data_IF_874968988176
#
_entry.id   IF_874968988176
#
_cell.length_a   1.000
_cell.length_b   1.000
_cell.length_c   1.000
_cell.angle_alpha   90.00
_cell.angle_beta   90.00
_cell.angle_gamma   90.00
#
_symmetry.space_group_name_H-M   'P 1'
#
loop_
_entity.id
_entity.type
_entity.pdbx_description
1 polymer ?
#
# COMPACT_ATOMS: atom_id res chain seq x y z
N UNK A 1 -23.78 -1.73 -1.74
CA UNK A 1 -24.33 -1.61 -0.48
C UNK A 1 -23.23 -0.59 0.15
N UNK A 2 -23.84 0.34 0.91
CA UNK A 2 -22.74 0.93 1.97
C UNK A 2 -21.34 0.63 2.66
N UNK A 3 -20.83 1.81 2.70
CA UNK A 3 -19.52 1.43 3.20
C UNK A 3 -19.91 0.21 4.83
N UNK A 4 -19.50 -0.89 4.95
CA UNK A 4 -19.54 -1.49 6.29
C UNK A 4 -17.97 -1.95 6.70
N UNK A 5 -18.07 -1.50 8.22
CA UNK A 5 -16.67 -1.82 9.13
C UNK A 5 -16.90 -2.45 10.59
N UNK A 6 -16.27 -3.54 10.70
CA UNK A 6 -16.26 -4.17 12.04
C UNK A 6 -14.81 -4.10 12.51
N UNK A 7 -14.65 -3.86 14.23
CA UNK A 7 -13.53 -4.00 14.89
C UNK A 7 -13.81 -4.84 15.79
N UNK A 8 -13.02 -5.77 16.29
CA UNK A 8 -12.44 -6.72 16.90
C UNK A 8 -11.60 -6.80 17.80
N UNK A 9 -11.30 -7.51 19.11
CA UNK A 9 -10.37 -7.71 20.43
C UNK A 9 -9.96 -9.54 19.99
N UNK A 10 -8.73 -9.43 19.90
CA UNK A 10 -8.02 -10.81 20.03
C UNK A 10 -8.07 -10.81 21.23
N UNK A 11 -7.69 -10.11 22.27
CA UNK A 11 -7.47 -10.12 23.71
C UNK A 11 -5.88 -10.94 24.46
N UNK A 12 -5.31 -10.24 23.06
CA UNK A 12 -3.59 -10.75 22.91
C UNK A 12 -3.89 -12.15 22.49
N UNK A 13 -4.24 -12.96 22.17
CA UNK A 13 -4.70 -13.93 21.62
C UNK A 13 -4.12 -13.86 20.05
N UNK A 14 -4.25 -15.41 19.78
CA UNK A 14 -4.13 -15.75 18.20
C UNK A 14 -5.53 -16.25 17.47
N UNK A 15 -6.62 -15.95 18.36
CA UNK A 15 -8.10 -16.43 17.71
C UNK A 15 -8.75 -15.09 17.01
N UNK A 16 -8.73 -15.26 15.66
CA UNK A 16 -9.93 -14.40 14.90
C UNK A 16 -11.05 -14.75 15.08
N UNK A 17 -11.97 -13.43 14.44
CA UNK A 17 -11.76 -11.90 14.39
C UNK A 17 -11.63 -11.85 16.07
N UNK A 18 -12.34 -12.52 16.99
CA UNK A 18 -12.59 -12.31 18.30
C UNK A 18 -13.87 -11.37 18.38
N UNK A 19 -13.61 -10.54 19.90
CA UNK A 19 -15.11 -9.89 19.99
C UNK A 19 -15.23 -8.67 19.37
N UNK A 20 -16.37 -8.45 19.07
CA UNK A 20 -17.06 -7.62 18.23
C UNK A 20 -16.33 -5.73 19.38
N UNK A 21 -15.82 -5.16 19.07
CA UNK A 21 -15.33 -3.88 19.45
C UNK A 21 -16.86 -2.76 19.12
N UNK A 22 -16.26 -2.44 17.92
CA UNK A 22 -17.04 -1.22 17.07
C UNK A 22 -17.71 -2.10 15.67
N UNK A 23 -18.81 -1.65 15.31
CA UNK A 23 -19.83 -1.98 14.22
C UNK A 23 -20.01 -0.83 13.15
N UNK A 24 -20.11 -0.84 12.26
CA UNK A 24 -20.62 0.54 11.08
C UNK A 24 -21.62 1.26 11.99
N UNK A 25 -21.45 2.37 12.06
CA UNK A 25 -22.35 3.37 12.51
C UNK A 25 -22.23 3.70 14.17
N UNK A 26 -21.54 3.01 15.01
CA UNK A 26 -21.33 3.24 16.10
C UNK A 26 -20.17 3.73 16.59
N UNK A 27 -20.49 4.20 17.71
CA UNK A 27 -19.68 5.08 18.55
C UNK A 27 -18.37 4.85 18.97
N UNK A 28 -17.49 5.75 18.66
CA UNK A 28 -16.11 5.78 19.63
C UNK A 28 -15.97 5.10 20.27
N UNK A 29 -15.10 4.08 20.67
CA UNK A 29 -14.93 3.48 22.13
C UNK A 29 -13.64 4.03 22.67
N UNK A 30 -13.48 3.60 23.85
CA UNK A 30 -12.50 3.95 25.17
C UNK A 30 -11.03 3.54 24.22
N UNK A 31 -10.56 2.02 23.81
CA UNK A 31 -10.19 1.71 22.89
C UNK A 31 -9.08 2.45 21.60
N UNK A 32 -8.41 3.23 21.88
CA UNK A 32 -7.41 4.03 20.40
C UNK A 32 -7.41 3.47 19.51
N UNK A 33 -6.83 2.35 19.63
CA UNK A 33 -6.31 1.11 18.59
C UNK A 33 -8.28 1.02 17.31
N UNK A 34 -8.73 0.55 17.95
CA UNK A 34 -9.91 -0.14 17.76
C UNK A 34 -10.98 1.27 17.04
N UNK A 35 -10.92 2.66 17.29
CA UNK A 35 -11.00 3.63 16.95
C UNK A 35 -10.24 4.10 15.51
N UNK A 36 -9.12 3.82 15.69
CA UNK A 36 -7.45 3.98 14.31
C UNK A 36 -8.32 3.34 13.51
N UNK A 37 -8.61 2.21 13.83
CA UNK A 37 -8.26 1.05 13.18
C UNK A 37 -9.78 0.80 11.50
N UNK A 38 -11.10 1.55 12.54
CA UNK A 38 -12.29 1.91 12.33
C UNK A 38 -11.99 3.17 11.51
N UNK A 39 -11.10 4.32 11.81
CA UNK A 39 -11.59 5.21 11.32
C UNK A 39 -10.92 5.36 9.49
N UNK A 40 -9.53 4.39 9.65
CA UNK A 40 -8.44 4.24 8.77
C UNK A 40 -9.17 3.07 7.43
N UNK A 41 -9.68 2.22 8.05
CA UNK A 41 -10.61 1.36 7.25
C UNK A 41 -11.78 2.01 6.65
N UNK A 42 -12.32 2.78 7.10
CA UNK A 42 -12.90 4.05 6.29
C UNK A 42 -12.55 4.71 5.55
N UNK A 43 -11.24 5.47 6.02
CA UNK A 43 -10.63 6.44 5.05
C UNK A 43 -10.34 6.03 3.19
N UNK A 44 -9.86 4.54 3.48
CA UNK A 44 -9.16 3.75 3.02
C UNK A 44 -10.83 3.40 1.54
N UNK A 45 -11.71 2.98 2.04
CA UNK A 45 -13.16 2.81 1.44
C UNK A 45 -13.75 3.99 1.03
N UNK A 46 -13.72 5.62 1.68
CA UNK A 46 -14.16 6.25 0.66
C UNK A 46 -12.97 6.99 -0.22
N UNK A 47 -11.68 6.28 -0.13
CA UNK A 47 -11.09 6.72 -1.32
C UNK A 47 -10.83 5.82 -2.53
N UNK A 48 -11.25 4.90 -2.20
CA UNK A 48 -11.57 3.96 -3.66
C UNK A 48 -12.82 3.88 -3.82
N UNK A 49 -13.91 4.70 -3.38
CA UNK A 49 -14.88 4.63 -3.45
C UNK A 49 -14.94 7.00 -4.41
N UNK A 50 -14.20 7.28 -3.86
CA UNK A 50 -14.49 8.92 -4.52
C UNK A 50 -13.05 8.85 -5.98
N UNK A 51 -12.07 8.19 -5.41
CA UNK A 51 -10.95 8.22 -6.73
C UNK A 51 -11.47 7.27 -7.62
N UNK A 52 -11.92 5.98 -7.41
CA UNK A 52 -12.09 4.78 -8.52
C UNK A 52 -13.58 4.30 -8.79
N UNK A 53 -14.41 4.91 -7.77
CA UNK A 53 -15.73 4.55 -8.42
C UNK A 53 -15.77 3.07 -7.93
N UNK A 54 -15.07 2.69 -6.87
CA UNK A 54 -14.86 1.05 -6.43
C UNK A 54 -15.55 0.83 -5.53
N UNK A 55 -16.93 -0.27 -4.96
CA UNK A 55 -16.91 -0.23 -4.12
C UNK A 55 -16.61 -1.27 -3.11
N UNK A 56 -16.01 -0.82 -1.99
CA UNK A 56 -14.99 -2.22 -0.87
C UNK A 56 -13.86 -2.54 -1.90
N UNK A 57 -13.09 -3.34 -1.03
CA UNK A 57 -11.58 -4.02 -1.65
C UNK A 57 -12.37 -4.70 -2.75
N UNK A 58 -13.27 -5.73 -2.43
CA UNK A 58 -14.01 -6.69 -3.82
C UNK A 58 -14.71 -6.07 -5.14
N UNK A 59 -14.82 -4.67 -4.48
CA UNK A 59 -15.88 -4.27 -6.11
C UNK A 59 -17.23 -4.42 -5.79
N UNK A 60 -17.47 -4.80 -4.64
CA UNK A 60 -19.16 -5.73 -4.40
C UNK A 60 -19.69 -4.95 -2.81
N UNK A 61 -18.81 -4.01 -2.57
CA UNK A 61 -19.14 -3.89 -0.94
C UNK A 61 -18.83 -4.90 0.30
N UNK A 62 -18.30 -5.42 0.34
CA UNK A 62 -17.48 -6.49 1.07
C UNK A 62 -16.93 -5.20 2.43
N UNK A 63 -17.76 -6.10 3.64
CA UNK A 63 -17.11 -5.74 4.85
C UNK A 63 -15.95 -5.71 5.20
N UNK A 64 -15.55 -4.30 5.80
CA UNK A 64 -14.00 -4.20 6.08
C UNK A 64 -14.13 -4.56 7.50
N UNK A 65 -13.79 -5.52 8.16
CA UNK A 65 -13.07 -6.53 9.27
C UNK A 65 -11.99 -6.06 9.90
N UNK A 66 -11.74 -5.58 11.01
CA UNK A 66 -10.16 -5.63 11.63
C UNK A 66 -10.19 -6.68 12.71
N UNK A 67 -9.38 -6.68 13.11
CA UNK A 67 -8.86 -7.39 14.38
C UNK A 67 -7.42 -6.49 15.04
N UNK A 68 -7.78 -6.10 16.30
CA UNK A 68 -6.36 -5.46 16.94
C UNK A 68 -6.21 -6.50 18.19
N UNK A 69 -4.87 -5.94 18.96
CA UNK A 69 -4.22 -7.22 20.07
C UNK A 69 -4.25 -8.04 19.83
N UNK A 70 -3.88 -8.62 18.47
CA UNK A 70 -3.47 -10.18 18.08
C UNK A 70 -2.50 -10.31 18.48
N UNK A 71 -1.96 -10.90 19.28
CA UNK A 71 -0.94 -12.20 20.25
C UNK A 71 -0.10 -11.23 20.98
N UNK A 72 0.36 -11.52 22.05
CA UNK A 72 1.38 -10.39 22.99
C UNK A 72 2.54 -10.22 22.06
N UNK A 73 3.30 -8.75 22.11
CA UNK A 73 4.69 -8.03 21.07
C UNK A 73 4.79 -8.30 20.23
N UNK A 74 3.61 -8.93 19.07
CA UNK A 74 3.71 -8.73 18.08
C UNK A 74 3.67 -7.89 16.94
N UNK A 75 5.11 -8.31 16.49
CA UNK A 75 5.63 -7.02 15.77
C UNK A 75 5.50 -7.14 14.14
N UNK A 76 4.18 -6.91 13.76
CA UNK A 76 3.42 -7.14 12.17
C UNK A 76 2.07 -6.61 12.36
N UNK A 77 1.63 -6.22 11.63
CA UNK A 77 0.11 -6.12 10.55
C UNK A 77 -0.12 -6.77 9.52
N UNK A 78 -1.18 -7.51 8.92
CA UNK A 78 -1.35 -8.25 8.14
C UNK A 78 -2.38 -8.05 7.38
N UNK A 79 -3.14 -8.50 6.09
CA UNK A 79 -4.14 -8.65 5.50
C UNK A 79 -4.09 -10.32 5.24
N UNK A 80 -5.18 -11.10 5.77
CA UNK A 80 -5.19 -12.78 5.95
C UNK A 80 -6.02 -13.52 4.90
N UNK A 81 -6.36 -12.75 3.67
CA UNK A 81 -7.23 -13.38 2.96
C UNK A 81 -8.63 -12.29 3.21
N UNK A 82 -9.13 -12.62 4.45
CA UNK A 82 -10.70 -11.95 4.68
C UNK A 82 -10.23 -10.80 5.56
N UNK A 83 -9.30 -10.59 6.81
CA UNK A 83 -9.25 -9.29 7.16
C UNK A 83 -8.72 -9.17 8.01
N UNK A 84 -8.16 -7.56 8.02
CA UNK A 84 -7.13 -7.25 8.61
C UNK A 84 -7.02 -7.70 10.43
N UNK A 85 -5.54 -7.78 10.52
CA UNK A 85 -4.59 -7.90 12.02
C UNK A 85 -3.96 -7.54 12.13
N UNK A 86 -3.73 -6.85 13.21
CA UNK A 86 -2.62 -5.88 14.21
C UNK A 86 -2.52 -6.06 15.47
N UNK A 87 -0.79 -6.24 15.30
CA UNK A 87 0.00 -6.20 16.76
C UNK A 87 -0.48 -5.16 17.27
N UNK A 88 -0.08 -4.84 18.80
CA UNK A 88 0.78 -3.96 19.40
C UNK A 88 1.63 -3.32 19.48
N UNK A 89 2.74 -4.28 18.51
CA UNK A 89 4.23 -4.06 19.34
C UNK A 89 4.65 -4.41 20.03
N UNK A 90 6.28 -4.43 20.02
CA UNK A 90 6.51 -4.85 21.61
C UNK A 90 6.94 -3.91 22.35
N UNK A 91 6.61 -2.37 22.25
CA UNK A 91 7.28 -0.97 22.03
C UNK A 91 8.78 -0.71 22.47
N UNK A 92 9.66 -1.54 21.57
CA UNK A 92 10.70 -1.06 21.69
C UNK A 92 11.26 -1.44 20.46
N UNK A 93 10.41 -2.19 19.56
CA UNK A 93 11.04 -2.03 17.59
C UNK A 93 9.86 -1.05 16.94
N UNK A 94 8.20 -1.80 18.02
CA UNK A 94 7.60 -1.11 17.21
C UNK A 94 6.45 -0.83 18.25
N UNK A 95 5.26 0.41 18.61
CA UNK A 95 4.51 0.90 19.38
C UNK A 95 3.70 0.60 19.30
N UNK A 96 2.81 0.66 17.89
CA UNK A 96 1.42 -0.46 17.30
C UNK A 96 1.05 0.17 15.76
N UNK A 97 0.37 -0.66 15.06
CA UNK A 97 0.62 -0.57 13.76
C UNK A 97 -0.89 0.22 13.09
N UNK A 98 -2.21 0.23 14.04
CA UNK A 98 -2.90 0.98 13.62
C UNK A 98 -2.29 2.52 13.76
N UNK A 99 -1.40 2.96 14.63
CA UNK A 99 -0.98 4.10 14.65
C UNK A 99 -0.67 5.44 12.89
N UNK A 100 -1.02 4.80 12.51
CA UNK A 100 -0.67 5.07 10.99
C UNK A 100 -1.45 4.58 9.94
N UNK A 101 -1.98 5.78 9.02
CA UNK A 101 -3.12 5.14 8.05
C UNK A 101 -2.67 4.63 7.23
N UNK A 102 -1.31 4.69 6.53
CA UNK A 102 -0.47 4.23 5.48
C UNK A 102 -0.63 2.57 5.61
N UNK A 103 0.05 2.03 6.76
CA UNK A 103 -0.02 0.97 7.44
C UNK A 103 -1.93 0.42 7.25
N UNK A 104 -2.80 0.89 7.64
CA UNK A 104 -4.17 0.48 7.09
C UNK A 104 -4.43 0.12 6.30
N UNK A 105 -4.09 1.45 5.54
CA UNK A 105 -4.58 1.92 3.96
C UNK A 105 -3.55 0.23 3.09
N UNK A 106 -2.44 0.13 3.27
CA UNK A 106 -1.36 -0.81 3.15
C UNK A 106 -2.16 -2.17 2.80
N UNK A 107 -2.34 -2.67 4.07
CA UNK A 107 -3.05 -4.00 4.41
C UNK A 107 -4.25 -4.19 3.65
N UNK A 108 -5.28 -3.10 3.61
CA UNK A 108 -6.69 -3.31 2.89
C UNK A 108 -6.17 -3.39 1.75
N UNK A 109 -5.03 -3.17 1.07
CA UNK A 109 -4.57 -2.70 -0.36
C UNK A 109 -4.06 -4.49 -1.30
N UNK A 110 -3.67 -5.25 -0.12
CA UNK A 110 -3.37 -6.67 -0.37
C UNK A 110 -4.75 -7.20 -0.76
N UNK A 111 -6.21 -6.56 0.11
CA UNK A 111 -6.93 -7.27 -0.15
C UNK A 111 -7.85 -6.45 -1.44
N UNK A 112 -7.74 -5.43 -1.96
CA UNK A 112 -7.88 -4.73 -3.30
C UNK A 112 -6.86 -5.56 -4.58
N UNK A 113 -5.54 -5.97 -4.21
CA UNK A 113 -4.69 -6.72 -5.54
C UNK A 113 -5.46 -8.21 -5.47
N UNK A 114 -6.08 -8.87 -4.32
CA UNK A 114 -5.96 -10.18 -4.66
C UNK A 114 -7.76 -9.97 -5.20
N UNK A 115 -8.23 -8.76 -5.37
CA UNK A 115 -9.66 -8.45 -6.28
C UNK A 115 -9.75 -8.00 -7.32
N UNK A 116 -8.62 -7.53 -7.78
CA UNK A 116 -8.45 -6.55 -8.74
C UNK A 116 -7.36 -6.88 -9.82
N UNK A 117 -6.42 -7.88 -9.39
CA UNK A 117 -5.53 -8.33 -10.37
C UNK A 117 -6.29 -9.84 -10.99
N UNK A 118 -6.89 -10.31 -11.71
CA UNK A 118 -6.86 -11.59 -12.07
C UNK A 118 -6.14 -12.59 -11.71
N UNK A 119 -6.80 -13.31 -10.62
CA UNK A 119 -5.76 -14.64 -9.47
C UNK A 119 -4.81 -14.26 -8.73
N UNK A 120 -5.12 -12.83 -8.79
CA UNK A 120 -3.88 -12.17 -7.66
C UNK A 120 -2.51 -11.76 -8.20
N UNK A 121 -1.74 -11.50 -7.17
CA UNK A 121 -0.43 -11.50 -7.51
C UNK A 121 0.20 -12.63 -6.46
N UNK A 122 1.29 -13.63 -7.13
CA UNK A 122 1.65 -14.87 -6.14
C UNK A 122 2.96 -13.74 -5.25
N UNK A 123 2.94 -14.09 -4.03
CA UNK A 123 3.80 -13.34 -3.25
C UNK A 123 5.34 -13.86 -3.25
N UNK A 124 5.73 -13.94 -4.48
CA UNK A 124 7.08 -14.25 -4.34
C UNK A 124 7.72 -13.37 -5.46
N UNK A 125 9.15 -13.65 -5.37
CA UNK A 125 9.85 -12.79 -6.38
C UNK A 125 9.67 -11.25 -7.25
N UNK A 126 8.98 -11.28 -8.00
CA UNK A 126 9.00 -9.34 -8.43
C UNK A 126 7.67 -9.54 -8.49
N UNK A 127 6.29 -10.60 -8.66
CA UNK A 127 4.84 -10.60 -8.29
C UNK A 127 4.51 -9.99 -7.04
N UNK A 128 5.32 -10.62 -5.81
CA UNK A 128 5.33 -10.54 -4.62
C UNK A 128 5.91 -9.07 -3.87
N UNK A 129 7.06 -8.52 -4.98
CA UNK A 129 7.73 -7.29 -4.95
C UNK A 129 6.62 -6.14 -5.02
N UNK A 130 5.65 -6.69 -6.51
CA UNK A 130 4.72 -5.76 -6.61
C UNK A 130 3.57 -5.86 -5.89
N UNK A 131 2.95 -6.53 -5.48
CA UNK A 131 2.06 -6.90 -4.31
C UNK A 131 2.47 -5.75 -3.06
N UNK A 132 3.64 -5.67 -2.56
CA UNK A 132 4.22 -4.68 -1.24
C UNK A 132 4.35 -3.40 -1.51
N UNK A 133 4.88 -3.29 -2.79
CA UNK A 133 4.28 -1.61 -3.81
C UNK A 133 3.61 -1.37 -3.98
N UNK A 134 2.59 -2.11 -4.61
CA UNK A 134 1.19 -1.35 -4.72
C UNK A 134 0.29 -0.95 -3.78
N UNK A 135 0.65 -1.86 -2.36
CA UNK A 135 0.39 -1.86 -1.26
C UNK A 135 0.98 -0.53 -0.24
N UNK A 136 2.13 -0.37 -0.96
CA UNK A 136 2.55 0.82 0.19
C UNK A 136 2.48 2.08 -1.01
N UNK A 137 1.85 2.05 -2.08
CA UNK A 137 1.54 2.84 -3.50
C UNK A 137 0.49 3.47 -2.83
N UNK A 138 -0.57 2.73 -2.27
CA UNK A 138 -1.98 2.89 -2.07
C UNK A 138 -2.28 3.51 -0.62
N UNK A 139 -1.35 3.16 0.07
CA UNK A 139 -1.01 3.57 1.64
C UNK A 139 -0.73 4.84 1.47
N UNK A 140 0.31 4.88 0.58
CA UNK A 140 0.82 6.77 0.99
C UNK A 140 -0.13 7.36 -0.09
N UNK A 141 -0.68 6.87 -0.74
CA UNK A 141 -2.10 7.89 -1.66
C UNK A 141 -3.04 8.06 -1.18
N UNK A 142 -3.37 7.13 0.14
CA UNK A 142 -4.54 7.50 1.37
C UNK A 142 -4.23 8.39 2.39
N UNK A 143 -3.16 8.24 2.10
CA UNK A 143 -2.61 8.95 3.53
C UNK A 143 -3.11 10.99 2.99
N UNK A 144 -2.05 10.76 2.12
CA UNK A 144 -2.35 12.08 1.37
C UNK A 144 -3.57 12.71 0.90
N UNK A 145 -4.38 11.14 0.40
CA UNK A 145 -5.97 12.28 0.26
C UNK A 145 -6.47 12.45 1.63
N UNK A 146 -6.28 11.81 2.22
CA UNK A 146 -7.02 12.25 3.89
C UNK A 146 -6.23 13.51 4.29
N UNK A 147 -5.41 13.66 3.89
CA UNK A 147 -4.74 14.80 4.52
C UNK A 147 -4.62 16.02 3.52
N UNK A 148 -5.50 15.88 2.42
CA UNK A 148 -5.08 16.73 1.31
C UNK A 148 -3.85 17.40 0.66
N UNK A 149 -2.83 16.37 0.94
CA UNK A 149 -1.65 16.74 0.99
C UNK A 149 -1.20 16.57 -0.71
N UNK A 150 -0.66 17.93 -1.58
CA UNK A 150 0.11 17.79 -3.20
C UNK A 150 1.26 16.53 -3.11
N UNK A 151 2.13 16.15 -4.17
CA UNK A 151 2.94 15.39 -4.21
C UNK A 151 4.19 15.90 -3.63
N UNK A 152 4.16 17.02 -3.59
CA UNK A 152 5.06 17.75 -3.11
C UNK A 152 5.40 18.09 -1.26
N UNK A 153 4.20 17.72 -1.09
CA UNK A 153 3.80 18.21 0.51
C UNK A 153 3.85 16.61 1.36
N UNK A 154 3.80 15.43 0.25
CA UNK A 154 3.38 14.13 0.86
C UNK A 154 5.38 13.84 1.31
N UNK A 155 4.86 13.48 2.80
CA UNK A 155 6.29 12.52 3.11
C UNK A 155 6.81 11.03 2.29
N UNK A 156 6.31 10.74 1.70
CA UNK A 156 6.18 9.72 0.85
C UNK A 156 7.04 8.46 1.88
N UNK A 157 7.02 8.44 2.92
CA UNK A 157 7.13 7.57 4.47
C UNK A 157 6.19 6.63 4.43
N UNK A 158 6.58 5.01 4.61
CA UNK A 158 5.56 4.26 5.41
C UNK A 158 5.69 4.08 6.06
N UNK A 159 4.79 3.96 7.13
CA UNK A 159 4.86 3.15 8.68
C UNK A 159 5.84 4.82 9.74
N UNK A 160 5.51 6.00 9.03
CA UNK A 160 6.38 6.99 9.84
C UNK A 160 5.25 7.18 11.32
N UNK A 161 5.65 6.97 12.21
CA UNK A 161 5.47 6.96 13.70
C UNK A 161 4.70 5.58 14.18
N UNK A 162 4.98 4.55 13.90
CA UNK A 162 4.79 3.24 14.40
C UNK A 162 6.21 2.56 15.06
N UNK A 163 7.06 3.30 14.67
CA UNK A 163 8.65 2.72 14.98
C UNK A 163 9.04 3.22 16.59
N UNK A 164 9.60 2.55 17.12
CA UNK A 164 9.99 2.80 18.56
C UNK A 164 10.56 3.30 18.96
N UNK A 165 10.82 4.08 19.97
CA UNK A 165 12.04 4.90 20.20
C UNK A 165 13.37 4.73 19.97
N UNK A 166 14.13 5.48 19.12
CA UNK A 166 15.77 5.27 18.85
C UNK A 166 15.64 4.47 17.44
N UNK A 167 14.89 3.79 16.86
CA UNK A 167 14.72 2.04 16.00
C UNK A 167 14.85 3.05 14.30
N UNK A 168 14.21 3.97 14.13
CA UNK A 168 14.24 4.42 12.78
C UNK A 168 13.09 5.94 12.60
N UNK A 169 12.79 6.35 11.83
CA UNK A 169 11.61 6.98 11.33
C UNK A 169 10.42 6.87 10.88
N UNK A 170 10.49 5.67 9.91
CA UNK A 170 9.69 4.59 9.01
C UNK A 170 10.25 3.52 8.33
N UNK A 171 9.52 2.83 8.22
CA UNK A 171 9.84 1.49 7.69
C UNK A 171 10.31 1.30 6.42
N UNK A 172 9.93 2.50 5.59
CA UNK A 172 10.13 2.77 4.00
C UNK A 172 9.98 3.86 3.63
N UNK A 173 10.67 4.13 2.55
CA UNK A 173 10.60 5.12 1.75
C UNK A 173 10.50 5.34 0.37
N UNK A 174 9.27 5.58 -0.27
CA UNK A 174 8.90 5.64 -1.82
C UNK A 174 9.97 6.67 -2.16
N UNK A 175 9.95 7.56 -1.90
CA UNK A 175 11.00 8.73 -2.26
C UNK A 175 12.49 8.30 -2.54
N UNK A 176 13.07 8.10 -1.37
CA UNK A 176 14.66 7.07 -1.77
C UNK A 176 14.84 5.66 -0.68
N UNK A 177 13.96 4.68 -1.46
CA UNK A 177 14.03 3.40 -1.20
C UNK A 177 15.69 3.33 -0.58
N UNK A 178 16.15 2.40 1.19
CA UNK A 178 17.03 2.41 1.48
C UNK A 178 17.62 3.09 2.41
N UNK A 179 17.10 4.51 2.36
CA UNK A 179 17.31 5.61 3.07
C UNK A 179 17.22 5.53 4.95
N UNK A 180 18.60 5.16 5.57
CA UNK A 180 18.68 4.71 6.60
C UNK A 180 18.72 6.20 7.32
N UNK A 181 18.62 7.29 7.43
CA UNK A 181 18.31 8.46 7.46
C UNK A 181 16.86 9.22 7.80
N UNK A 182 15.95 8.65 6.54
CA UNK A 182 14.61 8.64 6.66
C UNK A 182 13.93 7.10 7.37
N UNK A 183 14.54 6.22 7.49
CA UNK A 183 13.76 5.41 8.01
C UNK A 183 14.43 4.57 8.63
N UNK A 184 14.40 3.26 8.90
CA UNK A 184 15.29 2.00 10.26
C UNK A 184 16.44 1.77 9.96
N UNK A 185 17.55 1.56 10.42
CA UNK A 185 18.90 1.28 9.99
C UNK A 185 19.05 -0.30 9.48
N UNK A 186 17.99 -1.36 9.27
CA UNK A 186 17.52 -2.20 8.50
C UNK A 186 17.10 -2.07 6.81
N UNK A 187 16.63 -0.64 6.58
CA UNK A 187 16.21 -0.09 5.20
C UNK A 187 17.53 -0.61 4.25
N UNK A 188 17.32 -2.11 3.51
CA UNK A 188 18.00 -2.09 2.20
C UNK A 188 17.61 -1.86 0.82
N UNK A 189 16.24 -1.44 1.01
CA UNK A 189 15.77 -1.69 -0.31
C UNK A 189 16.19 -1.17 -1.39
N UNK A 190 16.61 -1.61 -2.66
CA UNK A 190 17.31 -0.95 -3.67
C UNK A 190 16.15 0.14 -4.44
N UNK A 191 16.57 1.04 -4.73
CA UNK A 191 15.85 1.92 -6.12
C UNK A 191 15.45 1.99 -7.45
N UNK A 192 16.93 1.03 -8.01
CA UNK A 192 16.86 0.41 -9.36
C UNK A 192 16.96 -0.93 -9.56
N UNK A 193 16.73 -1.59 -10.76
CA UNK A 193 16.72 -3.02 -11.03
C UNK A 193 18.28 -3.28 -11.07
N UNK A 194 19.28 -2.56 -11.43
CA UNK A 194 20.43 -2.72 -11.25
C UNK A 194 21.43 -3.41 -9.91
N UNK A 195 20.13 -3.27 -8.81
CA UNK A 195 20.70 -3.46 -7.44
C UNK A 195 19.61 -4.78 -6.68
N UNK A 196 18.69 -4.50 -7.97
CA UNK A 196 17.64 -6.03 -7.29
C UNK A 196 18.40 -7.46 -6.59
N UNK A 197 17.54 -7.49 -5.51
CA UNK A 197 18.08 -8.87 -5.05
C UNK A 197 17.04 -10.04 -5.71
N UNK A 198 18.15 -11.42 -6.07
CA UNK A 198 17.34 -12.36 -6.77
C UNK A 198 16.73 -13.33 -5.27
N UNK A 199 17.25 -13.47 -4.25
CA UNK A 199 16.44 -14.47 -3.75
C UNK A 199 15.86 -13.03 -2.66
N UNK A 200 15.96 -11.66 -2.45
CA UNK A 200 15.38 -10.75 -1.96
C UNK A 200 13.71 -11.09 -1.04
N UNK A 201 13.60 -10.87 -0.19
CA UNK A 201 12.52 -11.10 0.09
C UNK A 201 11.74 -9.91 -0.56
N UNK A 202 10.06 -9.75 -0.49
CA UNK A 202 9.21 -9.09 -1.31
C UNK A 202 9.19 -8.06 -0.92
N UNK A 203 9.18 -7.89 0.44
CA UNK A 203 9.47 -6.35 0.53
C UNK A 203 10.78 -5.40 0.31
N UNK A 204 12.14 -6.06 -0.07
CA UNK A 204 13.04 -5.56 -0.33
C UNK A 204 12.81 -4.83 -1.42
N UNK A 205 12.84 -5.65 -2.48
CA UNK A 205 12.96 -5.29 -3.86
C UNK A 205 11.35 -4.57 -4.27
N UNK A 206 10.80 -4.23 -3.83
CA UNK A 206 9.40 -3.14 -3.26
C UNK A 206 9.55 -1.65 -3.76
N UNK A 207 11.21 -1.50 -3.30
CA UNK A 207 11.73 0.03 -3.35
C UNK A 207 11.71 0.24 -4.69
N UNK A 208 12.32 -0.85 -5.90
CA UNK A 208 12.09 -0.34 -6.92
C UNK A 208 10.74 0.13 -7.94
N UNK A 209 9.82 -0.85 -8.30
CA UNK A 209 8.38 0.19 -7.89
C UNK A 209 8.35 1.41 -7.40
N UNK A 210 8.19 1.10 -6.21
CA UNK A 210 8.07 2.35 -5.26
C UNK A 210 8.42 3.79 -5.92
N UNK A 211 10.13 3.43 -6.41
CA UNK A 211 10.73 4.77 -6.59
C UNK A 211 9.97 5.45 -8.02
N UNK A 212 9.57 4.38 -8.91
CA UNK A 212 9.26 4.48 -10.43
C UNK A 212 7.26 5.03 -10.18
N UNK A 213 6.74 4.90 -8.47
CA UNK A 213 5.41 5.38 -8.81
C UNK A 213 5.66 6.99 -8.38
N UNK A 214 6.72 7.25 -6.98
CA UNK A 214 7.02 8.41 -7.03
C UNK A 214 7.40 9.31 -7.96
N UNK A 215 8.37 8.78 -8.88
CA UNK A 215 8.67 9.75 -9.91
C UNK A 215 8.25 10.03 -10.72
N UNK A 216 7.06 9.37 -11.15
CA UNK A 216 6.04 9.47 -12.21
C UNK A 216 5.27 11.20 -11.31
N UNK A 217 4.80 10.44 -10.32
CA UNK A 217 4.12 11.72 -8.90
C UNK A 217 4.97 12.79 -9.11
N UNK A 218 6.25 12.90 -9.37
CA UNK A 218 6.58 13.85 -9.09
C UNK A 218 6.99 14.98 -10.76
N UNK A 219 6.24 14.33 -11.70
CA UNK A 219 7.11 14.05 -13.09
C UNK A 219 5.23 14.84 -13.60
N UNK A 220 4.16 14.43 -12.89
CA UNK A 220 3.19 14.86 -13.09
C UNK A 220 2.75 15.89 -12.21
N UNK A 221 3.07 16.22 -11.65
CA UNK A 221 2.38 17.03 -10.11
C UNK A 221 1.17 16.83 -10.09
N UNK A 222 0.64 18.28 -8.87
CA UNK A 222 -0.59 18.21 -8.50
C UNK A 222 -0.84 16.93 -7.47
N UNK A 223 -2.22 16.11 -7.10
CA UNK A 223 -2.09 15.30 -5.89
C UNK A 223 -1.88 13.65 -7.24
N UNK A 224 -1.32 12.87 -6.34
CA UNK A 224 -1.07 11.59 -6.62
C UNK A 224 -2.42 11.15 -7.22
N UNK A 225 -3.44 11.12 -6.38
CA UNK A 225 -4.85 10.67 -7.12
C UNK A 225 -5.31 11.23 -8.12
N UNK A 226 -5.09 12.56 -8.92
CA UNK A 226 -5.69 12.84 -9.90
C UNK A 226 -5.44 12.22 -11.15
N UNK A 227 -4.09 11.98 -11.12
CA UNK A 227 -3.54 11.07 -12.45
C UNK A 227 -2.57 9.85 -12.30
N UNK A 228 -1.36 10.09 -11.27
CA UNK A 228 -1.20 8.42 -10.98
C UNK A 228 -1.21 7.41 -10.46
N UNK A 229 -2.79 7.45 -9.22
CA UNK A 229 -2.81 6.69 -8.74
C UNK A 229 -3.91 6.00 -9.21
N UNK A 230 -5.25 6.56 -10.25
CA UNK A 230 -6.12 6.44 -11.90
C UNK A 230 -5.27 5.31 -12.51
N UNK A 231 -4.00 6.00 -13.03
CA UNK A 231 -3.00 4.87 -13.63
C UNK A 231 -2.60 3.31 -13.60
N UNK A 232 -2.17 3.51 -12.05
CA UNK A 232 -1.90 2.43 -11.39
C UNK A 232 -2.61 1.71 -11.32
N UNK A 233 -4.06 2.10 -10.64
CA UNK A 233 -5.47 0.99 -10.17
C UNK A 233 -5.86 0.73 -11.56
N UNK A 234 -5.99 1.34 -12.77
CA UNK A 234 -6.25 0.92 -13.63
C UNK A 234 -5.46 -0.33 -14.51
N UNK A 235 -3.86 -0.40 -14.27
CA UNK A 235 -3.08 -1.61 -14.92
C UNK A 235 -3.18 -2.75 -13.93
N UNK A 236 -3.82 -2.53 -12.83
CA UNK A 236 -3.93 -4.08 -12.13
C UNK A 236 -4.76 -5.06 -13.06
N UNK A 237 -6.18 -4.58 -13.59
CA UNK A 237 -6.29 -5.56 -14.63
C UNK A 237 -5.83 -6.38 -15.63
N UNK A 238 -4.61 -5.78 -15.62
CA UNK A 238 -3.74 -6.27 -17.07
C UNK A 238 -2.54 -6.83 -16.34
N UNK A 239 -2.45 -7.48 -15.53
CA UNK A 239 -1.40 -8.58 -14.53
C UNK A 239 -2.08 -9.51 -14.58
N UNK A 240 -1.23 -10.54 -14.42
CA UNK A 240 -1.30 -11.99 -14.09
C UNK A 240 -0.25 -12.45 -12.46
N UNK A 241 -0.66 -13.46 -12.13
CA UNK A 241 -0.21 -13.77 -10.82
C UNK A 241 1.62 -13.90 -10.79
N UNK A 242 1.87 -13.96 -11.90
CA UNK A 242 3.51 -13.94 -11.94
C UNK A 242 3.75 -13.39 -12.47
N UNK A 243 3.03 -11.83 -12.43
CA UNK A 243 3.73 -10.42 -13.12
C UNK A 243 4.93 -9.89 -13.02
N UNK A 244 5.73 -9.73 -13.98
CA UNK A 244 7.47 -9.03 -13.63
C UNK A 244 6.99 -7.34 -13.47
N UNK A 245 8.39 -6.98 -12.96
CA UNK A 245 8.17 -5.18 -13.46
C UNK A 245 8.04 -4.75 -14.62
N UNK A 246 8.64 -5.47 -15.80
CA UNK A 246 8.40 -5.38 -16.93
C UNK A 246 6.69 -5.36 -17.25
N UNK A 247 6.27 -6.47 -16.56
CA UNK A 247 4.89 -6.36 -16.97
C UNK A 247 3.89 -5.14 -16.31
N UNK A 248 4.39 -4.92 -15.04
CA UNK A 248 3.55 -3.63 -14.36
C UNK A 248 3.99 -2.02 -15.07
N UNK A 249 5.04 -1.92 -16.09
CA UNK A 249 5.33 -1.18 -16.62
C UNK A 249 4.56 -0.89 -18.28
N UNK A 250 4.72 -2.20 -18.90
CA UNK A 250 3.79 -2.33 -19.68
C UNK A 250 2.34 -2.04 -19.35
N UNK A 251 1.54 -2.35 -18.33
CA UNK A 251 0.74 -2.02 -17.93
C UNK A 251 -0.05 -0.64 -17.43
N UNK A 252 1.20 0.15 -16.75
CA UNK A 252 1.02 1.46 -16.47
C UNK A 252 0.77 2.22 -18.01
N UNK A 253 1.71 1.97 -18.67
CA UNK A 253 1.74 2.73 -19.91
C UNK A 253 0.55 2.09 -20.80
N UNK A 254 -0.10 1.30 -20.74
CA UNK A 254 -1.50 0.90 -21.33
C UNK A 254 -2.70 1.33 -20.67
N UNK A 255 -2.42 1.39 -19.50
CA UNK A 255 -3.54 2.37 -18.40
C UNK A 255 -3.32 3.81 -18.90
N UNK A 256 -2.11 4.67 -19.16
CA UNK A 256 -2.23 5.74 -19.42
C UNK A 256 -2.69 6.30 -20.70
N UNK A 257 -2.29 5.02 -21.86
CA UNK A 257 -2.61 5.56 -22.83
C UNK A 257 -4.18 5.61 -23.03
N UNK A 258 -4.92 4.36 -22.54
CA UNK A 258 -6.24 4.35 -22.22
C UNK A 258 -7.05 5.77 -21.81
N UNK A 259 -6.33 5.85 -21.01
CA UNK A 259 -7.31 7.49 -20.17
C UNK A 259 -6.57 8.60 -20.47
N UNK A 260 -5.48 8.96 -21.08
CA UNK A 260 -4.91 10.17 -21.84
C UNK A 260 -4.53 10.33 -23.06
N UNK A 261 -4.55 9.19 -23.73
CA UNK A 261 -4.31 8.87 -25.53
C UNK A 261 -2.84 8.33 -25.11
N UNK A 262 -2.62 7.73 -26.80
CA UNK A 262 -1.49 6.79 -27.09
C UNK A 262 -0.39 8.20 -27.17
N UNK A 263 0.89 8.27 -26.76
CA UNK A 263 1.81 8.81 -27.69
C UNK A 263 1.64 10.50 -26.46
N UNK A 264 0.43 10.64 -25.37
CA UNK A 264 0.33 11.50 -24.57
C UNK A 264 1.66 12.02 -23.93
N UNK A 265 1.82 12.94 -23.12
CA UNK A 265 2.79 13.13 -22.35
C UNK A 265 2.81 12.86 -20.94
N UNK A 266 1.44 12.06 -20.54
CA UNK A 266 1.18 11.31 -19.04
C UNK A 266 1.66 10.11 -19.91
N UNK A 267 1.97 9.37 -20.94
CA UNK A 267 2.16 8.25 -21.35
C UNK A 267 3.35 8.14 -20.80
N UNK A 268 4.39 9.38 -22.04
CA UNK A 268 5.69 9.44 -21.66
C UNK A 268 6.46 9.10 -20.50
N UNK A 269 5.60 9.96 -19.61
CA UNK A 269 5.83 10.24 -17.92
C UNK A 269 6.26 8.91 -17.04
N UNK A 270 4.78 8.01 -17.31
CA UNK A 270 5.00 6.94 -17.16
C UNK A 270 6.40 5.97 -17.56
N UNK A 271 6.54 6.16 -18.81
CA UNK A 271 7.58 5.48 -19.29
C UNK A 271 8.96 6.08 -18.83
N UNK A 272 9.32 6.82 -18.83
CA UNK A 272 10.16 7.60 -18.38
C UNK A 272 10.37 7.48 -16.70
N UNK A 273 9.28 7.35 -16.45
CA UNK A 273 9.38 7.10 -14.50
C UNK A 273 10.25 5.69 -14.20
N UNK A 274 9.82 4.23 -15.17
CA UNK A 274 9.87 2.84 -15.37
C UNK A 274 11.86 2.60 -15.66
N UNK A 275 12.04 3.82 -17.03
CA UNK A 275 13.23 3.46 -17.15
C UNK A 275 14.36 4.54 -15.95
N UNK A 276 14.10 5.37 -15.62
CA UNK A 276 14.44 5.61 -14.14
C UNK A 276 14.99 4.79 -13.10
N UNK A 277 14.28 3.83 -13.41
CA UNK A 277 14.07 2.44 -12.12
C UNK A 277 15.16 1.60 -12.79
N UNK A 278 15.26 1.75 -14.35
CA UNK A 278 15.29 0.22 -15.09
C UNK A 278 15.27 -0.47 -15.50
N UNK A 279 13.66 -0.38 -15.12
CA UNK A 279 12.94 -1.17 -16.14
C UNK A 279 12.63 -0.85 -17.22
N UNK A 280 12.68 -1.87 -18.36
CA UNK A 280 12.25 -1.27 -19.40
C UNK A 280 11.09 -2.60 -19.96
N UNK A 281 10.38 -1.83 -20.65
CA UNK A 281 9.08 -2.77 -21.35
C UNK A 281 9.29 -3.82 -22.38
N UNK A 282 10.18 -3.49 -22.73
CA UNK A 282 11.20 -4.53 -24.05
C UNK A 282 12.03 -5.72 -23.06
N UNK A 283 12.34 -6.03 -21.96
CA UNK A 283 12.68 -6.93 -21.12
C UNK A 283 11.83 -8.01 -20.87
N UNK A 284 12.11 -9.42 -21.55
CA UNK A 284 11.29 -10.54 -21.44
C UNK A 284 10.62 -11.08 -22.83
N UNK A 285 11.47 -10.73 -23.79
CA UNK A 285 11.06 -11.13 -25.14
C UNK A 285 12.29 -12.47 -24.74
#
# INVERSE_FOLDING_TARGET
>A
MGKQRGVYDAGQLGRLPGTLLRAEGGQAVPDQQANQAYDGAGITYDFLRAVFNRDSIDGRGRRLDSTIHYQQHFNNAFWNGDQMVYGDGDGKSFIGFTRCIDVIAHELTHGLIQYAVPGGLDYEGQSGALNESIADVFGSVVKQWSLGQSVGEADWLIGHGIMGPGVGKALRSLADPGNRELTWSGDDQPKTLAAYVADGAVHTNSGIPNHAFYALCMALGGHAWDRAAPIWYHALALLTPTATFADMARATGRSAARLYGAGSSVQRAVQSAWQLVGVNELEGR
#
